data_IF_861803400521
#
_entry.id   IF_861803400521
#
_cell.length_a   1.000
_cell.length_b   1.000
_cell.length_c   1.000
_cell.angle_alpha   90.00
_cell.angle_beta   90.00
_cell.angle_gamma   90.00
#
_symmetry.space_group_name_H-M   'P 1'
#
loop_
_entity.id
_entity.type
_entity.pdbx_description
1 polymer ?
#
# COMPACT_ATOMS: atom_id res chain seq x y z
N UNK A 1 -29.46 -2.54 -0.99
CA UNK A 1 -28.69 -2.04 0.28
C UNK A 1 -27.85 -0.67 0.26
N UNK A 2 -27.99 0.16 0.75
CA UNK A 2 -27.07 1.15 0.36
C UNK A 2 -25.90 0.90 1.13
N UNK A 3 -24.71 1.04 0.03
CA UNK A 3 -22.97 1.08 0.88
C UNK A 3 -22.63 2.18 1.79
N UNK A 4 -23.41 1.96 3.06
CA UNK A 4 -22.46 3.26 4.20
C UNK A 4 -20.98 3.11 3.99
N UNK A 5 -20.60 4.66 3.48
CA UNK A 5 -19.04 4.97 3.46
C UNK A 5 -18.55 4.14 4.36
N UNK A 6 -18.73 3.68 5.46
CA UNK A 6 -17.86 2.62 6.36
C UNK A 6 -17.38 1.48 5.89
N UNK A 7 -18.80 1.05 5.17
CA UNK A 7 -18.28 -0.53 4.74
C UNK A 7 -17.15 -0.22 3.31
N UNK A 8 -17.24 0.55 2.79
CA UNK A 8 -16.09 1.19 1.73
C UNK A 8 -14.56 1.51 2.29
N UNK A 9 -14.80 2.63 3.16
CA UNK A 9 -13.48 2.80 3.89
C UNK A 9 -12.88 0.79 4.08
N UNK A 10 -13.11 0.60 4.58
CA UNK A 10 -12.93 -1.22 5.04
C UNK A 10 -12.37 -2.05 4.51
N UNK A 11 -13.03 -1.86 3.60
CA UNK A 11 -13.06 -2.61 1.88
C UNK A 11 -11.69 -2.31 1.39
N UNK A 12 -11.78 -0.92 1.23
CA UNK A 12 -10.26 -0.19 0.49
C UNK A 12 -8.93 -0.81 1.68
N UNK A 13 -9.22 -0.09 2.72
CA UNK A 13 -8.23 -0.71 3.85
C UNK A 13 -7.72 -2.03 3.62
N UNK A 14 -8.43 -3.03 3.57
CA UNK A 14 -8.07 -4.95 3.32
C UNK A 14 -7.64 -4.74 2.31
N UNK A 15 -8.43 -4.27 1.17
CA UNK A 15 -7.38 -4.34 -0.13
C UNK A 15 -5.74 -3.76 -0.29
N UNK A 16 -5.94 -2.74 0.63
CA UNK A 16 -4.48 -2.36 0.53
C UNK A 16 -3.44 -2.85 1.08
N UNK A 17 -4.38 -3.50 2.73
CA UNK A 17 -3.35 -4.43 3.39
C UNK A 17 -2.76 -5.90 2.51
N UNK A 18 -3.81 -6.47 1.53
CA UNK A 18 -3.75 -7.78 0.91
C UNK A 18 -2.26 -7.40 -0.77
N UNK A 19 -2.44 -5.81 -0.74
CA UNK A 19 -1.33 -5.32 -1.82
C UNK A 19 0.11 -5.34 -1.43
N UNK A 20 -0.03 -4.59 0.01
CA UNK A 20 1.12 -4.94 0.90
C UNK A 20 2.00 -5.89 1.00
N UNK A 21 1.65 -7.28 1.73
CA UNK A 21 1.74 -8.23 1.67
C UNK A 21 2.37 -8.45 0.41
N UNK A 22 1.52 -8.71 -0.67
CA UNK A 22 1.96 -9.40 -1.67
C UNK A 22 3.08 -8.89 -2.55
N UNK A 23 3.55 -7.44 -2.05
CA UNK A 23 4.83 -6.76 -2.39
C UNK A 23 5.77 -7.19 -1.37
N UNK A 24 5.65 -7.19 -0.24
CA UNK A 24 6.72 -8.24 0.49
C UNK A 24 7.07 -9.32 -0.01
N UNK A 25 6.08 -10.31 -0.05
CA UNK A 25 6.03 -11.53 -0.82
C UNK A 25 7.08 -11.75 -1.58
N UNK A 26 6.92 -10.79 -2.40
CA UNK A 26 7.32 -10.66 -4.28
C UNK A 26 9.08 -10.15 -3.69
N UNK A 27 9.17 -8.91 -3.22
CA UNK A 27 10.54 -9.17 -2.16
C UNK A 27 10.96 -9.87 -2.02
N UNK A 28 10.82 -10.66 -1.34
CA UNK A 28 11.62 -11.52 -0.11
C UNK A 28 11.83 -12.92 -1.11
N UNK A 29 10.84 -12.91 -2.21
CA UNK A 29 11.15 -14.38 -2.73
C UNK A 29 12.80 -13.62 -4.14
N UNK A 30 12.27 -12.58 -4.33
CA UNK A 30 13.48 -11.91 -5.50
C UNK A 30 14.97 -12.23 -4.41
N UNK A 31 14.53 -11.63 -3.25
CA UNK A 31 16.06 -12.09 -2.39
C UNK A 31 16.30 -13.26 -1.90
N UNK A 32 15.47 -14.34 -2.27
CA UNK A 32 15.76 -15.81 -1.99
C UNK A 32 16.12 -15.89 -3.49
N UNK A 33 16.12 -15.46 -4.11
CA UNK A 33 16.29 -16.03 -5.68
C UNK A 33 18.13 -15.33 -6.08
N UNK A 34 17.75 -14.50 -5.42
CA UNK A 34 19.52 -13.27 -5.63
C UNK A 34 20.86 -14.60 -4.70
N UNK A 35 20.13 -15.54 -3.66
CA UNK A 35 21.09 -15.91 -3.23
C UNK A 35 21.04 -17.37 -3.78
N UNK A 36 20.52 -18.06 -5.04
CA UNK A 36 20.19 -19.16 -5.44
C UNK A 36 21.39 -19.27 -6.44
N UNK A 37 22.68 -20.22 -6.81
CA UNK A 37 22.91 -20.39 -7.97
C UNK A 37 22.05 -20.07 -9.33
N UNK A 38 22.55 -19.46 -10.58
CA UNK A 38 21.87 -18.84 -11.38
C UNK A 38 21.54 -20.23 -12.33
N UNK A 39 20.87 -20.39 -12.51
CA UNK A 39 20.22 -21.46 -13.47
C UNK A 39 20.59 -21.02 -15.51
N UNK A 40 21.76 -21.85 -16.42
CA UNK A 40 22.26 -21.71 -17.30
C UNK A 40 20.78 -21.71 -18.19
N UNK A 41 21.08 -20.74 -19.42
CA UNK A 41 20.64 -19.36 -20.15
C UNK A 41 19.55 -18.99 -19.64
N UNK A 42 19.33 -18.79 -18.83
CA UNK A 42 18.39 -17.62 -17.92
C UNK A 42 19.15 -16.11 -17.22
N UNK A 43 18.74 -15.21 -17.91
CA UNK A 43 19.60 -13.83 -17.37
C UNK A 43 18.56 -12.93 -16.67
N UNK A 44 19.11 -12.01 -16.24
CA UNK A 44 17.98 -10.92 -15.14
C UNK A 44 18.42 -11.36 -13.85
N UNK A 45 19.21 -12.01 -13.74
CA UNK A 45 19.38 -11.94 -11.89
C UNK A 45 19.87 -11.27 -11.20
N UNK A 46 21.11 -10.75 -12.08
CA UNK A 46 21.62 -9.52 -11.28
C UNK A 46 20.46 -8.03 -10.89
N UNK A 47 19.38 -7.98 -11.28
CA UNK A 47 18.13 -7.26 -11.06
C UNK A 47 17.64 -7.53 -9.92
N UNK A 48 17.29 -8.54 -9.18
CA UNK A 48 16.83 -8.96 -8.54
C UNK A 48 16.97 -8.21 -7.42
N UNK A 49 18.12 -7.87 -6.44
CA UNK A 49 18.06 -7.11 -5.14
C UNK A 49 17.57 -5.90 -5.88
N UNK A 50 17.77 -4.78 -6.96
CA UNK A 50 17.22 -3.84 -7.18
C UNK A 50 15.60 -4.00 -7.54
N UNK A 51 14.86 -4.80 -8.15
CA UNK A 51 13.43 -5.35 -8.34
C UNK A 51 12.52 -5.34 -6.43
N UNK A 52 13.85 -6.50 -5.72
CA UNK A 52 13.20 -6.14 -4.42
C UNK A 52 13.46 -5.25 -3.67
N UNK A 53 14.11 -4.14 -3.71
CA UNK A 53 14.28 -2.77 -2.84
C UNK A 53 13.03 -1.81 -3.79
N UNK A 54 12.68 -1.99 -4.88
CA UNK A 54 11.81 -1.05 -5.32
C UNK A 54 10.25 -1.95 -4.95
N UNK A 55 9.86 -3.17 -4.83
CA UNK A 55 8.40 -3.60 -3.86
C UNK A 55 8.63 -3.16 -2.57
N UNK A 56 9.54 -2.96 -2.02
CA UNK A 56 9.90 -2.73 -0.40
C UNK A 56 9.16 -1.57 -0.52
N UNK A 57 9.72 -0.55 -1.05
CA UNK A 57 9.75 0.64 -1.40
C UNK A 57 8.15 1.10 -1.37
N UNK A 58 7.86 0.63 -2.00
CA UNK A 58 6.20 -0.07 -2.67
C UNK A 58 5.36 -0.06 -1.31
N UNK A 59 5.69 -1.44 -1.04
CA UNK A 59 4.83 -1.66 0.39
C UNK A 59 4.80 -0.41 1.02
N UNK A 60 6.15 0.03 1.63
CA UNK A 60 5.83 0.99 2.42
C UNK A 60 5.43 2.56 2.31
N UNK A 61 5.49 3.08 1.04
CA UNK A 61 4.03 3.78 0.44
C UNK A 61 2.86 3.15 1.00
N UNK A 62 2.98 2.25 0.55
CA UNK A 62 0.89 1.92 0.85
C UNK A 62 1.03 1.45 2.23
N UNK A 63 1.52 1.73 3.16
CA UNK A 63 1.67 1.53 4.47
C UNK A 63 1.45 2.77 4.25
N UNK A 64 2.05 3.84 4.48
CA UNK A 64 2.11 5.15 4.70
C UNK A 64 0.27 5.56 4.21
N UNK A 65 -0.05 5.57 3.25
CA UNK A 65 -1.25 5.39 2.17
C UNK A 65 -2.55 5.30 3.58
N UNK A 66 -2.22 3.43 3.89
CA UNK A 66 -2.78 2.72 4.88
C UNK A 66 -3.32 3.75 6.17
N UNK A 67 -2.06 4.29 7.02
CA UNK A 67 -2.21 5.06 7.98
C UNK A 67 -3.03 6.10 8.08
N UNK A 68 -3.23 6.83 7.10
CA UNK A 68 -4.03 7.76 6.72
C UNK A 68 -5.52 7.43 6.68
N UNK A 69 -5.99 5.88 6.63
CA UNK A 69 -7.46 5.46 6.68
C UNK A 69 -7.88 5.14 7.98
N UNK A 70 -6.62 4.83 8.70
CA UNK A 70 -6.40 3.98 10.46
C UNK A 70 -6.95 5.78 11.23
N UNK A 71 -6.49 6.50 11.12
CA UNK A 71 -6.81 7.58 12.12
C UNK A 71 -8.13 8.28 10.82
N UNK A 72 -8.91 8.60 12.09
CA UNK A 72 -10.29 9.97 11.55
C UNK A 72 -9.67 10.76 11.29
N UNK A 73 -9.94 11.39 10.03
CA UNK A 73 -9.62 12.13 9.72
C UNK A 73 -10.11 13.83 10.18
N UNK A 74 -9.62 14.22 11.41
CA UNK A 74 -10.17 14.79 11.88
C UNK A 74 -10.34 16.40 10.83
N UNK A 75 -11.04 16.38 10.03
CA UNK A 75 -11.89 17.22 9.09
C UNK A 75 -12.50 18.52 9.93
N UNK A 76 -12.12 20.07 10.25
CA UNK A 76 -13.06 21.05 10.85
C UNK A 76 -14.03 21.39 10.13
N UNK A 77 -15.13 20.82 10.56
CA UNK A 77 -16.64 21.02 9.71
C UNK A 77 -16.95 21.90 10.14
N UNK A 78 -15.83 23.43 10.35
CA UNK A 78 -16.49 24.48 10.59
C UNK A 78 -16.01 25.65 9.39
N UNK A 79 -16.82 25.69 8.40
CA UNK A 79 -16.64 26.58 7.29
C UNK A 79 -18.39 26.26 6.95
N UNK A 80 -18.82 27.11 6.89
CA UNK A 80 -20.96 27.77 6.58
C UNK A 80 -21.22 27.55 7.92
N UNK A 81 -21.82 28.35 8.87
CA UNK A 81 -22.96 28.85 9.22
C UNK A 81 -23.21 30.29 10.25
N UNK A 82 -22.45 31.30 9.22
CA UNK A 82 -22.30 32.45 9.74
C UNK A 82 -22.73 33.67 8.69
N UNK A 83 -23.18 33.46 7.28
CA UNK A 83 -23.88 33.81 6.35
C UNK A 83 -25.20 33.76 6.50
N UNK A 84 -26.39 33.76 7.48
CA UNK A 84 -27.36 33.90 7.58
C UNK A 84 -28.01 34.47 9.04
N UNK A 85 -27.40 35.34 9.50
CA UNK A 85 -27.95 36.25 10.51
C UNK A 85 -27.51 37.81 9.76
N UNK A 86 -28.91 38.65 9.00
CA UNK A 86 -29.20 39.67 8.24
C UNK A 86 -29.77 40.48 10.26
#
# INVERSE_FOLDING_TARGET
MPITAHGADLEVVRKVQDVIEQYEAAAARLRSMSQKPQVDGITGYHEFPQLAEDYERRAQQYREVAKLFQKPLDMPLSLNQQALRL
#
